data_IF_781186991601
#
_entry.id   IF_781186991601
#
_cell.length_a   1.000
_cell.length_b   1.000
_cell.length_c   1.000
_cell.angle_alpha   90.00
_cell.angle_beta   90.00
_cell.angle_gamma   90.00
#
_symmetry.space_group_name_H-M   'P 1'
#
loop_
_entity.id
_entity.type
_entity.pdbx_description
1 polymer ?
#
# COMPACT_ATOMS: atom_id res chain seq x y z
N UNK A 1 -9.16 -7.81 19.72
CA UNK A 1 -7.19 -7.87 19.53
C UNK A 1 -7.25 -6.74 18.73
N UNK A 2 -7.92 -6.25 17.38
CA UNK A 2 -7.23 -5.64 16.84
C UNK A 2 -7.10 -4.10 17.28
N UNK A 3 -8.33 -3.92 17.73
CA UNK A 3 -7.86 -2.16 18.45
C UNK A 3 -6.89 -1.91 19.12
N UNK A 4 -6.49 -2.90 20.40
CA UNK A 4 -5.74 -3.11 21.10
C UNK A 4 -4.46 -2.86 20.29
N UNK A 5 -4.38 -3.46 19.07
CA UNK A 5 -3.00 -3.25 18.24
C UNK A 5 -2.39 -2.19 18.03
N UNK A 6 -3.48 -1.69 17.31
CA UNK A 6 -3.83 0.19 16.27
C UNK A 6 -3.12 1.26 17.45
N UNK A 7 -3.76 0.76 19.08
CA UNK A 7 -3.23 1.74 19.77
C UNK A 7 -1.71 1.40 20.16
N UNK A 8 -1.02 0.60 20.44
CA UNK A 8 -0.29 0.07 20.33
C UNK A 8 1.05 1.51 19.69
N UNK A 9 0.77 1.26 18.24
CA UNK A 9 1.42 1.56 17.46
C UNK A 9 1.79 3.72 17.59
N UNK A 10 0.23 3.53 17.76
CA UNK A 10 -0.29 5.42 18.13
C UNK A 10 0.18 6.02 18.98
N UNK A 11 0.79 5.33 20.48
CA UNK A 11 0.92 5.70 21.42
C UNK A 11 2.53 6.12 21.23
N UNK A 12 3.36 5.95 20.27
CA UNK A 12 4.77 5.67 20.65
C UNK A 12 5.23 6.79 19.22
N UNK A 13 4.02 7.69 18.85
CA UNK A 13 4.00 8.37 17.48
C UNK A 13 3.84 10.04 18.23
N UNK A 14 5.17 10.79 17.98
CA UNK A 14 4.96 12.21 18.73
C UNK A 14 4.47 13.17 17.26
N UNK A 15 3.22 12.99 17.08
CA UNK A 15 2.21 13.73 16.75
C UNK A 15 1.87 15.36 17.19
N UNK A 16 2.47 16.54 16.49
CA UNK A 16 2.27 17.49 16.44
C UNK A 16 0.73 17.88 16.42
N UNK A 17 0.02 18.60 17.69
CA UNK A 17 -1.39 18.54 17.89
C UNK A 17 -2.42 18.81 16.42
N UNK A 18 -1.76 19.40 15.33
CA UNK A 18 -2.21 19.64 14.52
C UNK A 18 -2.66 18.33 13.26
N UNK A 19 -1.67 17.22 13.62
CA UNK A 19 -1.94 15.77 13.24
C UNK A 19 -2.15 14.99 13.80
N UNK A 20 -2.73 15.32 14.90
CA UNK A 20 -3.36 14.57 15.77
C UNK A 20 -4.94 13.90 14.84
N UNK A 21 -5.58 14.81 14.46
CA UNK A 21 -6.67 14.38 14.10
C UNK A 21 -6.89 13.97 12.24
N UNK A 22 -5.61 13.33 12.48
CA UNK A 22 -5.38 12.46 11.04
C UNK A 22 -5.22 11.19 11.24
N UNK A 23 -5.08 11.05 12.50
CA UNK A 23 -5.49 8.99 13.05
C UNK A 23 -6.54 9.05 13.74
N UNK A 24 -7.53 8.32 13.24
CA UNK A 24 -8.50 8.07 14.02
C UNK A 24 -8.51 6.37 14.22
N UNK A 25 -9.02 6.21 15.43
CA UNK A 25 -9.01 4.08 15.58
C UNK A 25 -9.81 3.47 14.81
N UNK A 26 -10.59 4.08 14.46
CA UNK A 26 -11.71 3.06 13.42
C UNK A 26 -11.30 3.27 11.92
N UNK A 27 -10.46 3.85 11.40
CA UNK A 27 -9.54 4.09 10.51
C UNK A 27 -8.84 2.47 10.11
N UNK A 28 -8.57 2.06 8.73
CA UNK A 28 -8.46 0.84 8.67
C UNK A 28 -6.90 0.60 7.64
N UNK A 29 -7.17 2.01 6.81
CA UNK A 29 -6.00 2.10 6.01
C UNK A 29 -5.23 3.32 6.54
N UNK A 30 -3.61 3.67 5.74
CA UNK A 30 -2.88 3.96 5.96
C UNK A 30 -2.28 4.66 4.70
N UNK A 31 -2.80 5.63 4.04
CA UNK A 31 -2.27 6.47 2.43
C UNK A 31 -1.58 8.10 2.43
N UNK A 32 -0.81 7.70 1.74
CA UNK A 32 0.30 8.72 1.00
C UNK A 32 -1.23 9.38 -0.05
N UNK A 33 -1.98 10.84 -0.06
CA UNK A 33 -2.20 11.30 -0.92
C UNK A 33 -1.81 12.76 -1.11
N UNK A 34 -2.54 13.89 -2.02
CA UNK A 34 -2.23 15.23 -2.05
C UNK A 34 -2.39 15.87 -0.69
N UNK A 35 -3.34 15.23 0.12
CA UNK A 35 -3.26 16.05 1.52
C UNK A 35 -2.02 15.21 2.13
N UNK A 36 -1.61 14.62 2.11
CA UNK A 36 -0.44 14.19 3.06
C UNK A 36 -0.65 12.86 3.14
N UNK A 37 0.59 11.90 4.03
CA UNK A 37 0.29 10.80 4.88
C UNK A 37 -1.08 10.87 6.42
N UNK A 38 -1.73 10.08 5.87
CA UNK A 38 -3.03 9.95 7.02
C UNK A 38 -3.44 8.19 7.12
N UNK A 39 -4.57 8.41 7.88
CA UNK A 39 -5.87 6.99 8.21
C UNK A 39 -6.72 7.60 7.39
N UNK A 40 -7.69 6.38 6.92
CA UNK A 40 -8.58 6.43 6.29
C UNK A 40 -9.50 5.19 6.31
N UNK A 41 -10.96 4.84 5.71
CA UNK A 41 -11.62 3.81 5.60
C UNK A 41 -11.66 3.35 4.44
N UNK A 42 -11.35 2.25 4.39
CA UNK A 42 -11.44 1.10 3.34
C UNK A 42 -13.08 1.38 2.14
N UNK A 43 -14.05 1.76 3.16
CA UNK A 43 -15.57 1.94 2.52
C UNK A 43 -14.86 3.34 1.26
N UNK A 44 -14.13 4.29 1.97
CA UNK A 44 -14.11 5.35 0.88
C UNK A 44 -13.90 4.99 -0.95
N UNK A 45 -13.28 3.48 -0.86
CA UNK A 45 -12.64 3.10 -2.04
C UNK A 45 -13.87 2.09 -2.60
N UNK A 46 -14.08 1.60 -1.67
CA UNK A 46 -15.65 0.27 -2.14
C UNK A 46 -16.59 1.20 -2.71
N UNK A 47 -16.58 2.62 -2.25
CA UNK A 47 -18.24 3.07 -2.59
C UNK A 47 -17.81 4.29 -4.12
N UNK A 48 -17.01 3.83 -4.71
CA UNK A 48 -16.90 4.28 -5.97
C UNK A 48 -15.73 5.16 -6.62
N UNK A 49 -14.84 4.48 -6.08
CA UNK A 49 -13.60 5.54 -6.41
C UNK A 49 -12.94 4.41 -7.05
N UNK A 50 -12.93 3.30 -7.15
CA UNK A 50 -12.19 2.13 -7.63
C UNK A 50 -13.19 1.26 -8.08
N UNK A 51 -12.63 0.63 -9.48
CA UNK A 51 -12.69 -0.15 -10.11
C UNK A 51 -12.56 -1.57 -9.94
N UNK A 52 -10.95 -1.53 -9.30
CA UNK A 52 -10.41 -2.38 -9.22
C UNK A 52 -9.42 -2.35 -8.20
N UNK A 53 -9.63 -3.64 -7.01
CA UNK A 53 -8.39 -3.16 -5.72
C UNK A 53 -7.88 -4.59 -5.76
N UNK A 54 -6.78 -4.41 -5.64
CA UNK A 54 -5.65 -5.60 -5.44
C UNK A 54 -5.05 -5.44 -3.84
N UNK A 55 -4.91 -6.61 -3.05
CA UNK A 55 -4.47 -6.85 -1.69
C UNK A 55 -3.40 -7.18 -1.97
N UNK A 56 -2.48 -7.12 -1.01
CA UNK A 56 -0.87 -8.06 -1.18
C UNK A 56 -0.84 -8.14 0.31
N UNK A 57 -0.51 -9.17 0.80
CA UNK A 57 -0.10 -9.48 1.98
C UNK A 57 1.06 -10.26 1.73
N UNK A 58 2.34 -9.68 2.26
CA UNK A 58 3.50 -10.62 2.45
C UNK A 58 3.32 -11.52 3.95
N UNK A 59 4.04 -12.51 3.90
CA UNK A 59 3.93 -13.54 4.59
C UNK A 59 5.61 -13.13 5.44
N UNK A 60 5.26 -12.29 6.33
CA UNK A 60 5.79 -12.10 7.55
C UNK A 60 5.41 -12.67 8.95
N UNK A 61 6.33 -12.06 9.86
CA UNK A 61 6.63 -12.79 11.55
C UNK A 61 6.23 -11.93 12.04
N UNK A 62 5.50 -12.15 13.25
CA UNK A 62 4.92 -10.85 14.53
C UNK A 62 6.26 -9.71 14.48
N UNK A 63 7.27 -9.87 14.05
CA UNK A 63 8.09 -9.15 14.48
C UNK A 63 8.87 -8.27 13.50
N UNK A 64 8.46 -8.68 12.47
CA UNK A 64 8.28 -8.07 10.98
C UNK A 64 7.43 -7.24 11.06
N UNK A 65 6.17 -7.68 10.78
CA UNK A 65 4.78 -6.84 10.65
C UNK A 65 5.04 -5.72 12.13
N UNK A 66 5.24 -5.93 13.42
CA UNK A 66 5.61 -5.09 14.31
C UNK A 66 6.32 -3.72 13.58
N UNK A 67 7.67 -3.92 13.08
CA UNK A 67 8.91 -3.63 12.00
C UNK A 67 8.18 -2.71 11.24
N UNK A 68 7.00 -3.13 10.63
CA UNK A 68 6.42 -2.34 9.22
C UNK A 68 5.29 -1.05 9.59
N UNK A 69 4.67 -1.90 10.67
CA UNK A 69 3.90 -0.89 11.06
C UNK A 69 4.00 0.01 11.59
N UNK A 70 5.49 0.17 12.57
CA UNK A 70 5.92 1.17 13.34
C UNK A 70 6.47 2.17 12.38
N UNK A 71 7.02 1.97 10.92
CA UNK A 71 7.76 2.39 10.16
C UNK A 71 6.34 3.41 9.35
N UNK A 72 5.17 2.29 8.67
CA UNK A 72 4.56 3.19 8.73
C UNK A 72 3.75 4.50 9.36
N UNK A 73 3.33 4.06 10.26
CA UNK A 73 2.74 5.20 11.50
C UNK A 73 3.79 6.26 11.49
N UNK A 74 5.19 5.97 11.48
CA UNK A 74 6.43 7.13 11.73
C UNK A 74 5.89 8.28 10.51
N UNK A 75 5.54 7.91 9.25
CA UNK A 75 5.17 8.97 8.09
C UNK A 75 3.69 10.17 8.19
N UNK A 76 2.89 9.16 9.46
CA UNK A 76 1.78 10.20 9.28
C UNK A 76 1.67 11.27 9.38
N UNK A 77 1.06 12.42 9.23
CA UNK A 77 1.45 13.67 8.97
C UNK A 77 2.34 14.60 7.82
N UNK A 78 2.84 13.38 7.13
CA UNK A 78 4.17 14.04 6.42
C UNK A 78 3.23 14.63 4.99
N UNK A 79 3.88 15.88 4.44
CA UNK A 79 3.13 16.20 4.03
C UNK A 79 3.82 15.31 1.87
N UNK A 80 2.82 15.03 0.84
CA UNK A 80 2.62 14.98 0.12
C UNK A 80 3.74 14.87 -1.06
N UNK A 81 4.90 14.06 -1.18
CA UNK A 81 5.78 14.29 -2.58
C UNK A 81 5.46 14.59 -3.27
N UNK A 82 5.11 16.03 -3.85
CA UNK A 82 4.70 16.13 -5.53
C UNK A 82 6.02 16.18 -6.63
N UNK A 83 7.31 16.06 -5.73
CA UNK A 83 8.53 15.90 -6.70
C UNK A 83 9.09 14.66 -6.88
N UNK A 84 8.48 13.69 -6.74
CA UNK A 84 8.91 12.50 -6.68
C UNK A 84 10.10 11.99 -6.08
N UNK A 85 10.48 12.46 -5.60
CA UNK A 85 12.22 12.77 -5.09
C UNK A 85 12.51 11.47 -3.64
N UNK A 86 12.93 10.27 -4.09
CA UNK A 86 13.12 9.98 -2.81
C UNK A 86 14.19 10.07 -1.87
N UNK A 87 15.09 10.89 -2.27
CA UNK A 87 16.16 11.18 -1.68
C UNK A 87 15.61 11.98 -0.47
N UNK A 88 14.61 13.08 -0.62
CA UNK A 88 13.69 13.67 0.28
C UNK A 88 13.13 13.26 1.06
N UNK A 89 13.75 12.38 2.22
CA UNK A 89 12.79 12.11 3.32
C UNK A 89 11.74 12.95 4.09
N UNK A 90 11.44 14.32 3.81
CA UNK A 90 10.20 14.98 4.64
C UNK A 90 9.29 14.98 4.24
N UNK A 91 8.97 14.67 3.03
CA UNK A 91 7.80 13.96 2.43
C UNK A 91 7.51 13.04 1.96
N UNK A 92 6.02 12.82 1.65
CA UNK A 92 6.37 11.07 1.15
C UNK A 92 5.30 10.84 0.14
N UNK A 93 5.31 9.82 -0.85
CA UNK A 93 4.40 9.17 -2.21
C UNK A 93 3.65 8.55 -1.53
N UNK A 94 2.10 8.02 -1.95
CA UNK A 94 2.42 6.58 -2.00
C UNK A 94 3.17 5.08 -1.78
N UNK A 95 4.29 4.69 -2.91
CA UNK A 95 5.22 4.25 -3.22
C UNK A 95 6.01 4.24 -2.10
N UNK A 96 6.88 5.38 -1.64
CA UNK A 96 7.65 5.61 -0.91
C UNK A 96 7.34 5.64 0.67
N UNK A 97 5.83 5.33 1.13
CA UNK A 97 5.73 4.59 2.38
C UNK A 97 5.98 3.04 2.47
N UNK A 98 5.40 2.53 1.45
CA UNK A 98 5.75 1.06 0.96
C UNK A 98 6.94 1.19 1.43
N UNK A 99 7.75 1.45 0.39
CA UNK A 99 9.11 0.88 -0.27
C UNK A 99 10.47 1.13 1.61
N UNK A 100 10.19 2.26 1.91
CA UNK A 100 10.91 2.87 3.94
C UNK A 100 10.16 2.20 4.31
N UNK A 101 9.00 1.38 4.34
CA UNK A 101 7.74 0.19 5.77
C UNK A 101 8.90 -0.98 5.20
N UNK A 102 8.49 -1.32 4.13
CA UNK A 102 8.71 -3.25 3.60
C UNK A 102 10.33 -3.48 3.47
N UNK A 103 11.05 -2.42 2.58
CA UNK A 103 12.31 -2.95 1.89
C UNK A 103 13.66 -3.86 2.82
N UNK A 104 13.93 -4.36 2.82
CA UNK A 104 14.55 -5.07 3.93
C UNK A 104 14.16 -5.89 4.73
N UNK A 105 12.83 -6.06 4.94
CA UNK A 105 12.12 -6.47 5.99
C UNK A 105 11.94 -7.88 5.42
N UNK A 106 12.14 -8.67 6.27
CA UNK A 106 12.32 -10.40 5.87
C UNK A 106 12.75 -11.35 4.64
N UNK A 107 12.05 -10.92 3.65
CA UNK A 107 13.00 -11.80 2.45
C UNK A 107 12.43 -10.51 1.27
N UNK A 108 11.74 -9.27 1.75
CA UNK A 108 11.57 -8.32 0.59
C UNK A 108 12.34 -7.42 0.28
N UNK A 109 12.92 -7.50 -0.81
CA UNK A 109 14.52 -6.52 -1.41
C UNK A 109 13.46 -5.57 -2.71
N UNK A 110 12.86 -4.04 -2.42
CA UNK A 110 12.24 -3.37 -3.74
C UNK A 110 13.43 -2.54 -4.38
N UNK A 111 13.99 -3.02 -5.13
CA UNK A 111 14.77 -2.20 -6.26
C UNK A 111 14.04 -0.58 -6.78
N UNK A 112 14.93 0.43 -7.10
CA UNK A 112 14.81 1.37 -7.49
C UNK A 112 14.97 1.45 -8.51
N UNK A 113 14.12 2.30 -9.76
CA UNK A 113 13.65 2.80 -11.10
C UNK A 113 14.49 4.06 -10.89
N UNK A 114 14.94 4.17 -11.94
CA UNK A 114 15.16 5.59 -12.59
C UNK A 114 14.51 5.71 -13.72
N UNK A 115 13.53 6.88 -13.60
CA UNK A 115 12.42 7.38 -14.10
C UNK A 115 12.92 8.67 -14.48
N UNK A 116 13.27 9.05 -16.32
CA UNK A 116 13.88 10.18 -16.22
C UNK A 116 14.52 11.45 -15.33
N UNK A 117 15.39 10.35 -14.92
CA UNK A 117 16.84 11.17 -13.69
C UNK A 117 16.19 11.13 -12.83
N UNK A 118 15.07 10.67 -12.26
CA UNK A 118 14.45 10.99 -10.53
C UNK A 118 14.05 9.41 -9.90
N UNK A 119 15.02 8.92 -9.38
CA UNK A 119 14.94 7.77 -8.52
C UNK A 119 13.96 7.59 -7.60
N UNK A 120 12.90 6.33 -7.71
CA UNK A 120 11.08 6.04 -7.63
C UNK A 120 11.13 5.02 -7.29
N UNK A 121 9.80 4.27 -7.14
CA UNK A 121 9.39 3.18 -6.93
C UNK A 121 8.05 3.76 -7.57
N UNK A 122 8.08 2.31 -8.60
CA UNK A 122 6.54 2.65 -9.28
C UNK A 122 5.48 2.03 -8.81
N UNK A 123 4.10 2.20 -8.57
CA UNK A 123 2.84 1.35 -8.69
C UNK A 123 3.22 -0.09 -9.41
N UNK A 124 3.36 0.05 -10.33
CA UNK A 124 3.84 -0.94 -11.71
C UNK A 124 4.61 -2.38 -10.98
N UNK A 125 5.96 -1.48 -10.77
CA UNK A 125 6.96 -2.46 -10.40
C UNK A 125 6.68 -3.23 -9.06
N UNK A 126 5.58 -2.28 -8.07
CA UNK A 126 5.15 -3.03 -6.74
C UNK A 126 4.28 -4.23 -7.01
N UNK A 127 3.58 -3.83 -8.36
CA UNK A 127 2.63 -4.83 -8.27
C UNK A 127 3.45 -5.75 -8.71
N UNK A 128 3.88 -5.88 -9.73
CA UNK A 128 4.63 -7.01 -10.48
C UNK A 128 5.26 -7.88 -9.21
N UNK A 129 6.44 -7.23 -8.45
CA UNK A 129 6.82 -7.79 -7.57
C UNK A 129 6.41 -8.55 -6.52
N UNK A 130 4.98 -8.11 -6.03
CA UNK A 130 4.11 -8.70 -4.66
C UNK A 130 3.70 -9.21 -6.09
N UNK A 131 2.80 -9.69 -7.22
CA UNK A 131 2.48 -10.85 -7.56
C UNK A 131 3.26 -11.92 -7.66
N UNK A 132 4.64 -11.36 -8.64
CA UNK A 132 5.81 -12.79 -8.91
C UNK A 132 5.89 -13.42 -7.24
N UNK A 133 6.36 -12.59 -5.73
CA UNK A 133 6.57 -13.15 -4.90
C UNK A 133 5.66 -14.47 -4.05
N UNK A 134 6.40 -15.56 -4.43
CA UNK A 134 6.11 -16.58 -3.56
C UNK A 134 5.64 -16.79 -2.30
N UNK A 135 6.02 -16.06 -1.56
CA UNK A 135 5.96 -15.24 -0.29
C UNK A 135 4.70 -14.48 0.10
N UNK A 136 4.08 -13.78 -1.23
CA UNK A 136 2.97 -12.92 -0.71
C UNK A 136 1.33 -13.64 -1.10
N UNK A 137 0.48 -13.93 -0.24
CA UNK A 137 -0.81 -14.09 -0.96
C UNK A 137 -1.35 -13.49 -1.53
N UNK A 138 -2.15 -13.30 -2.48
CA UNK A 138 -2.78 -11.98 -3.53
C UNK A 138 -4.11 -12.48 -3.42
N UNK A 139 -5.05 -11.36 -2.63
CA UNK A 139 -6.42 -11.27 -2.70
C UNK A 139 -6.85 -9.46 -3.73
N UNK A 140 -7.38 -10.26 -4.77
CA UNK A 140 -7.99 -9.26 -5.86
C UNK A 140 -9.65 -9.12 -5.80
N UNK A 141 -10.03 -7.93 -5.49
CA UNK A 141 -11.20 -7.18 -5.51
C UNK A 141 -11.60 -6.30 -6.67
N UNK A 142 -12.40 -6.88 -7.75
CA UNK A 142 -13.09 -6.55 -8.82
C UNK A 142 -14.36 -5.74 -8.99
N UNK A 143 -14.30 -4.20 -8.90
CA UNK A 143 -15.71 -4.13 -8.24
C UNK A 143 -16.11 -3.58 -9.85
N UNK A 144 -17.34 -4.35 -10.43
CA UNK A 144 -17.72 -3.23 -11.62
C UNK A 144 -18.87 -2.26 -11.38
N UNK A 145 -18.53 -0.86 -10.87
CA UNK A 145 -19.29 0.56 -10.88
C UNK A 145 -20.07 0.61 -12.30
N UNK A 146 -19.80 0.43 -13.58
CA UNK A 146 -20.43 1.05 -14.44
C UNK A 146 -20.93 -0.28 -15.35
N UNK A 147 -20.78 -1.55 -14.60
CA UNK A 147 -21.74 -2.70 -15.79
C UNK A 147 -23.52 -2.42 -14.93
N UNK A 148 -23.76 -2.93 -15.74
CA UNK A 148 -25.48 -3.03 -15.72
C UNK A 148 -25.93 -4.07 -14.47
N UNK A 149 -24.78 -4.52 -13.55
CA UNK A 149 -24.85 -5.61 -13.18
C UNK A 149 -24.71 -5.19 -11.50
N UNK A 150 -23.86 -4.68 -11.28
CA UNK A 150 -23.47 -3.85 -9.70
C UNK A 150 -23.08 -4.98 -9.32
N UNK A 151 -22.16 -6.25 -9.86
CA UNK A 151 -21.41 -7.56 -8.99
C UNK A 151 -20.05 -7.14 -9.12
N UNK A 152 -19.95 -6.91 -7.46
CA UNK A 152 -18.35 -7.44 -7.22
C UNK A 152 -17.64 -9.33 -7.24
N UNK A 153 -16.80 -8.90 -7.70
CA UNK A 153 -16.19 -10.15 -8.00
C UNK A 153 -15.06 -10.61 -6.85
N UNK A 154 -14.69 -11.05 -6.04
CA UNK A 154 -13.70 -11.49 -5.13
C UNK A 154 -12.94 -12.57 -5.76
N UNK A 155 -11.81 -12.49 -5.86
CA UNK A 155 -10.78 -13.57 -6.31
C UNK A 155 -9.72 -13.81 -4.85
N UNK A 156 -9.16 -15.02 -5.10
CA UNK A 156 -8.42 -14.83 -4.00
C UNK A 156 -6.99 -15.80 -4.06
N UNK A 157 -5.67 -15.50 -4.22
CA UNK A 157 -4.79 -16.08 -4.73
C UNK A 157 -4.54 -16.85 -6.27
N UNK A 158 -3.95 -17.95 -6.33
CA UNK A 158 -4.25 -18.41 -7.92
C UNK A 158 -5.16 -18.06 -8.52
N UNK A 159 -6.40 -17.98 -7.98
CA UNK A 159 -7.35 -17.30 -8.83
C UNK A 159 -7.44 -16.01 -9.29
N UNK A 160 -7.07 -15.01 -8.37
CA UNK A 160 -6.55 -13.48 -8.81
C UNK A 160 -5.11 -13.57 -9.86
N UNK A 161 -4.31 -14.60 -9.26
CA UNK A 161 -3.02 -14.41 -10.55
C UNK A 161 -3.28 -15.14 -11.70
N UNK A 162 -3.92 -15.65 -11.73
CA UNK A 162 -4.84 -15.79 -13.50
C UNK A 162 -5.45 -15.45 -13.80
N UNK A 163 -6.37 -14.20 -13.22
CA UNK A 163 -7.36 -13.23 -13.89
C UNK A 163 -6.17 -12.07 -14.15
N UNK A 164 -5.32 -11.73 -13.17
CA UNK A 164 -4.57 -10.45 -14.07
C UNK A 164 -3.76 -11.33 -14.68
N UNK A 165 -3.07 -12.13 -15.12
CA UNK A 165 -2.41 -12.97 -15.73
C UNK A 165 -3.18 -13.11 -17.20
N UNK A 166 -4.26 -13.11 -17.44
CA UNK A 166 -5.25 -13.18 -18.82
C UNK A 166 -5.73 -12.33 -18.95
N UNK A 167 -6.15 -10.97 -17.78
CA UNK A 167 -6.58 -9.86 -18.58
C UNK A 167 -5.75 -8.58 -18.46
N UNK A 168 -4.63 -8.40 -17.11
CA UNK A 168 -3.41 -7.28 -17.73
C UNK A 168 -2.47 -8.22 -17.85
N UNK A 169 -1.71 -8.88 -18.99
CA UNK A 169 -0.71 -9.24 -19.02
C UNK A 169 0.59 -8.60 -19.13
N UNK A 170 0.45 -7.61 -19.21
CA UNK A 170 1.36 -6.13 -19.08
C UNK A 170 1.44 -5.93 -17.62
N UNK A 171 1.16 -6.37 -16.89
CA UNK A 171 1.23 -5.76 -15.24
C UNK A 171 1.90 -7.36 -15.10
N UNK A 172 2.11 -8.42 -15.88
CA UNK A 172 2.67 -9.86 -15.06
C UNK A 172 4.01 -10.33 -15.71
N UNK A 173 4.01 -9.78 -17.16
CA UNK A 173 5.13 -10.47 -17.95
C UNK A 173 5.94 -9.05 -17.83
N UNK A 174 6.08 -8.07 -17.67
CA UNK A 174 7.12 -6.96 -17.33
C UNK A 174 8.56 -7.59 -16.85
N UNK A 175 9.23 -7.34 -18.09
CA UNK A 175 10.56 -8.11 -18.08
C UNK A 175 11.50 -7.78 -17.22
N UNK A 176 12.10 -8.91 -16.49
CA UNK A 176 13.20 -9.07 -15.53
C UNK A 176 14.49 -8.25 -16.40
#
# INVERSE_FOLDING_TARGET
GEQSTKNKYIKNIRLKPEQQNLIKPDHDIIEANSDGVRTTYIENYLNGYANRIIVFRPILSDNQIDSVMKNMYSFIGMDYDFDFDLDNGEKQTCSEIIYRSYNGIGNISLDLEDIFGVTTLSGDYLLQYFINDPNTVLISLLIEHETKTGKAVFLNDQNARLYLKENVPELVNAKN
#
